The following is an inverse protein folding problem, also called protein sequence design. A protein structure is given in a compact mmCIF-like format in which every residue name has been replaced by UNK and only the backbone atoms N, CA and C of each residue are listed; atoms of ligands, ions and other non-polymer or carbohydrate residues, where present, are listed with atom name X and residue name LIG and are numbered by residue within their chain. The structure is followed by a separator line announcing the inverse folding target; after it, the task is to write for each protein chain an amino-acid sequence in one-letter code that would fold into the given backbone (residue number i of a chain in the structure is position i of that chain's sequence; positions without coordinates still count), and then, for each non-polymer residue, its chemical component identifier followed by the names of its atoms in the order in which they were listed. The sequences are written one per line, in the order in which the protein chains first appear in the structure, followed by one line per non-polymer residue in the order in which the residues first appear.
data_IF_280786523194
#
_entry.id   IF_280786523194
#
_cell.length_a   1.000
_cell.length_b   1.000
_cell.length_c   1.000
_cell.angle_alpha   90.00
_cell.angle_beta   90.00
_cell.angle_gamma   90.00
#
_symmetry.space_group_name_H-M   'P 1'
#
loop_
_entity.id
_entity.type
_entity.pdbx_description
1 polymer ?
#
# COMPACT_ATOMS: atom_id res chain seq x y z
N UNK A 1 30.00 3.83 0.61
CA UNK A 1 28.96 3.58 0.57
C UNK A 1 28.98 4.25 -0.90
N UNK A 2 28.11 3.91 -2.42
CA UNK A 2 27.85 3.52 -3.45
C UNK A 2 27.02 5.07 -3.23
N UNK A 3 27.25 6.27 -3.82
CA UNK A 3 26.08 7.40 -4.36
C UNK A 3 25.74 6.64 -5.53
N UNK A 4 26.18 6.25 -6.31
CA UNK A 4 25.72 6.04 -7.66
C UNK A 4 24.87 4.66 -7.70
N UNK A 5 24.90 3.31 -6.59
CA UNK A 5 24.09 3.02 -6.37
C UNK A 5 22.66 3.32 -6.34
N UNK A 6 22.40 3.94 -5.21
CA UNK A 6 21.35 4.79 -4.58
C UNK A 6 20.53 5.47 -5.89
N UNK A 7 21.59 6.58 -6.46
CA UNK A 7 20.79 7.42 -7.80
C UNK A 7 20.50 6.30 -8.84
N UNK A 8 21.13 5.26 -9.16
CA UNK A 8 20.71 4.26 -10.41
C UNK A 8 19.11 3.74 -9.72
N UNK A 9 18.97 3.16 -8.42
CA UNK A 9 17.84 2.45 -7.88
C UNK A 9 16.86 3.95 -7.69
N UNK A 10 16.44 4.73 -7.69
CA UNK A 10 15.78 5.73 -6.96
C UNK A 10 15.65 7.17 -8.40
N UNK A 11 16.55 7.08 -9.48
CA UNK A 11 16.03 7.92 -10.64
C UNK A 11 14.75 7.76 -11.17
N UNK A 12 14.28 8.88 -11.45
CA UNK A 12 13.14 9.76 -12.21
C UNK A 12 13.73 10.60 -12.79
N UNK A 13 12.63 11.51 -13.13
CA UNK A 13 12.59 12.75 -14.00
C UNK A 13 13.96 13.69 -13.49
N UNK A 14 14.83 14.21 -14.41
CA UNK A 14 16.03 14.28 -13.96
C UNK A 14 16.24 15.95 -13.83
N UNK A 15 14.94 16.45 -14.47
CA UNK A 15 14.86 17.87 -14.57
C UNK A 15 14.36 19.10 -13.80
N UNK A 16 13.99 17.91 -12.97
CA UNK A 16 12.52 18.52 -11.91
C UNK A 16 12.98 17.45 -10.41
N UNK A 17 13.06 17.73 -9.29
CA UNK A 17 12.80 17.81 -7.87
C UNK A 17 12.13 18.15 -7.11
N UNK A 18 11.63 17.10 -5.85
CA UNK A 18 11.12 17.44 -4.70
C UNK A 18 12.05 18.06 -3.73
N UNK A 19 11.41 19.04 -3.03
CA UNK A 19 12.43 19.71 -2.38
C UNK A 19 11.16 19.58 -0.57
N UNK A 20 11.66 19.31 0.07
CA UNK A 20 11.39 19.66 1.58
C UNK A 20 12.28 19.59 2.33
N UNK A 21 11.59 20.67 3.38
CA UNK A 21 12.40 21.41 4.16
C UNK A 21 11.05 20.50 5.78
N UNK A 22 12.38 19.88 6.65
CA UNK A 22 11.67 19.65 7.77
C UNK A 22 11.75 20.93 8.91
N UNK A 23 10.45 21.68 8.86
CA UNK A 23 10.71 22.51 10.10
C UNK A 23 10.65 21.42 11.78
N UNK A 24 11.42 22.55 12.33
CA UNK A 24 11.44 21.86 13.44
C UNK A 24 10.12 21.62 14.16
N UNK A 25 10.57 20.32 15.24
CA UNK A 25 9.73 19.62 15.98
C UNK A 25 9.09 20.74 17.00
N UNK A 26 7.96 20.42 17.34
CA UNK A 26 7.15 21.27 18.74
C UNK A 26 7.59 20.63 19.68
N UNK A 27 7.51 21.25 20.50
CA UNK A 27 8.15 20.64 22.42
C UNK A 27 6.77 19.46 22.62
N UNK A 28 5.82 19.04 21.56
CA UNK A 28 4.52 18.01 22.05
C UNK A 28 4.74 17.30 21.44
N UNK A 29 5.84 16.90 20.51
CA UNK A 29 6.19 15.77 19.46
C UNK A 29 4.96 15.94 18.09
N UNK A 30 4.56 16.74 18.19
CA UNK A 30 3.41 17.27 16.99
C UNK A 30 4.27 17.71 15.85
N UNK A 31 3.40 17.32 14.33
CA UNK A 31 3.78 17.37 13.20
C UNK A 31 4.08 18.35 12.82
N UNK A 32 5.32 19.06 12.56
CA UNK A 32 5.67 20.69 11.92
C UNK A 32 5.44 20.39 10.88
N UNK A 33 4.76 21.41 9.83
CA UNK A 33 4.40 22.00 8.54
C UNK A 33 5.34 21.61 7.85
N UNK A 34 6.35 21.24 7.37
CA UNK A 34 7.59 21.06 6.40
C UNK A 34 6.92 21.60 5.27
N UNK A 35 7.67 21.95 4.25
CA UNK A 35 7.03 23.42 3.25
C UNK A 35 8.20 22.24 2.34
N UNK A 36 6.87 21.28 1.30
CA UNK A 36 6.69 20.72 0.17
C UNK A 36 6.60 21.31 -1.26
N UNK A 37 7.85 21.22 -1.93
CA UNK A 37 7.63 22.00 -3.37
C UNK A 37 8.37 21.23 -4.80
N UNK A 38 7.54 21.04 -6.11
CA UNK A 38 8.58 21.05 -7.08
C UNK A 38 9.74 21.90 -7.40
N UNK A 39 10.92 21.75 -7.07
CA UNK A 39 11.45 22.44 -7.90
C UNK A 39 12.34 22.03 -9.37
N UNK A 40 12.35 23.14 -10.44
CA UNK A 40 12.29 22.46 -11.62
C UNK A 40 13.75 23.12 -12.15
N UNK A 41 14.76 22.07 -11.57
CA UNK A 41 16.26 22.55 -11.74
C UNK A 41 16.19 20.96 -11.62
N UNK A 42 17.54 20.42 -12.42
CA UNK A 42 17.89 19.03 -12.47
C UNK A 42 18.46 18.67 -11.38
N UNK A 43 18.29 17.15 -11.19
CA UNK A 43 18.88 16.51 -10.01
C UNK A 43 20.21 16.30 -10.15
N UNK A 44 21.37 17.03 -9.68
CA UNK A 44 22.45 16.72 -9.49
C UNK A 44 23.25 15.62 -8.66
N UNK A 45 24.65 15.39 -9.04
CA UNK A 45 25.19 14.62 -8.27
C UNK A 45 25.18 14.65 -6.86
N UNK A 46 25.55 16.05 -6.71
CA UNK A 46 25.65 16.64 -5.22
C UNK A 46 24.18 16.63 -4.42
N UNK A 47 23.07 16.89 -4.89
CA UNK A 47 21.78 16.43 -4.42
C UNK A 47 21.95 15.31 -3.58
N UNK A 48 22.24 13.90 -4.43
CA UNK A 48 22.13 12.71 -3.80
C UNK A 48 23.07 12.22 -2.84
N UNK A 49 24.25 13.09 -2.92
CA UNK A 49 25.01 12.96 -1.65
C UNK A 49 24.87 14.12 -0.27
N UNK A 50 24.20 14.73 -0.65
CA UNK A 50 23.40 15.47 0.37
C UNK A 50 22.77 14.85 0.94
N UNK A 51 21.53 14.43 0.41
CA UNK A 51 20.36 13.80 1.00
C UNK A 51 20.88 12.23 1.75
N UNK A 52 21.67 11.53 1.31
CA UNK A 52 22.67 10.46 2.00
C UNK A 52 23.42 11.13 3.02
N UNK A 53 24.08 11.84 3.60
CA UNK A 53 24.57 12.84 4.16
C UNK A 53 23.93 13.82 5.02
N UNK A 54 22.15 13.39 5.00
CA UNK A 54 21.30 14.12 6.28
C UNK A 54 21.60 15.60 5.69
N UNK A 55 22.41 16.20 4.68
CA UNK A 55 21.58 17.73 4.52
C UNK A 55 20.73 18.01 3.83
N UNK A 56 19.89 19.18 4.47
CA UNK A 56 19.12 19.69 4.04
C UNK A 56 18.93 20.62 2.77
N UNK A 57 17.91 20.52 2.11
CA UNK A 57 16.47 20.06 1.65
C UNK A 57 16.79 18.23 1.59
N UNK A 58 15.98 17.50 2.24
CA UNK A 58 15.71 16.27 1.36
C UNK A 58 15.26 15.73 0.19
N UNK A 59 15.72 15.34 -0.70
CA UNK A 59 15.87 15.01 -2.30
C UNK A 59 14.25 14.05 -1.78
N UNK A 60 13.62 14.98 -2.99
CA UNK A 60 12.43 14.21 -3.40
C UNK A 60 12.18 13.64 -5.20
N UNK A 61 11.72 12.76 -5.61
CA UNK A 61 12.36 12.05 -6.76
C UNK A 61 10.94 11.85 -7.35
N UNK A 62 10.52 12.23 -8.30
CA UNK A 62 9.21 11.99 -9.60
C UNK A 62 9.35 10.85 -10.17
N UNK A 63 8.62 9.95 -10.03
CA UNK A 63 9.39 8.31 -10.87
C UNK A 63 9.29 8.78 -11.89
N UNK A 64 8.22 9.41 -12.87
CA UNK A 64 8.20 9.15 -14.23
C UNK A 64 9.01 9.78 -14.90
N UNK A 65 9.79 9.44 -16.20
CA UNK A 65 10.52 10.74 -16.96
C UNK A 65 10.07 10.90 -18.00
N UNK A 66 11.13 11.37 -18.71
CA UNK A 66 10.54 12.36 -20.06
C UNK A 66 10.00 11.24 -21.17
N UNK A 67 10.20 9.92 -20.84
CA UNK A 67 9.78 8.75 -21.57
C UNK A 67 8.50 8.52 -21.17
N UNK A 68 7.92 8.98 -20.01
CA UNK A 68 6.62 8.11 -19.44
C UNK A 68 6.73 6.63 -18.59
N UNK A 69 8.23 6.25 -18.52
CA UNK A 69 8.81 5.55 -17.87
C UNK A 69 8.96 5.57 -16.25
N UNK A 70 9.05 4.89 -15.66
CA UNK A 70 9.29 4.65 -14.19
C UNK A 70 10.20 3.37 -14.50
N UNK A 71 11.24 3.49 -13.06
CA UNK A 71 12.59 2.23 -12.64
C UNK A 71 11.75 1.42 -10.91
N UNK A 72 11.10 2.39 -10.42
CA UNK A 72 10.33 2.44 -9.54
C UNK A 72 8.80 3.02 -9.54
N UNK A 73 8.13 2.66 -8.25
CA UNK A 73 6.68 2.85 -8.01
C UNK A 73 6.34 2.51 -6.58
N UNK A 74 5.73 3.42 -5.81
CA UNK A 74 5.21 3.30 -4.40
C UNK A 74 3.74 3.36 -3.95
N UNK A 75 3.12 2.65 -3.22
CA UNK A 75 1.85 2.43 -2.73
C UNK A 75 2.22 3.45 -0.83
N UNK A 76 1.69 4.98 -0.89
CA UNK A 76 1.99 5.63 0.43
C UNK A 76 1.01 5.70 1.27
N UNK A 77 1.30 4.74 2.11
CA UNK A 77 0.24 4.45 3.67
C UNK A 77 0.49 5.26 4.14
N UNK A 78 -0.45 6.53 4.53
CA UNK A 78 -0.17 7.11 5.54
C UNK A 78 -1.37 6.72 6.94
N UNK A 79 -0.18 6.44 7.53
CA UNK A 79 -0.98 5.76 8.92
C UNK A 79 -0.27 6.66 10.57
N UNK A 80 -0.85 7.01 10.80
CA UNK A 80 -0.18 8.38 12.22
C UNK A 80 0.08 7.52 13.16
N UNK A 81 -0.54 6.59 13.83
CA UNK A 81 -0.96 5.68 15.22
C UNK A 81 -0.51 4.24 15.05
N UNK A 82 0.31 3.98 15.75
CA UNK A 82 0.74 2.78 15.48
C UNK A 82 0.74 1.74 14.86
N UNK A 83 1.23 1.85 13.50
CA UNK A 83 1.48 1.32 12.37
C UNK A 83 2.43 -0.23 12.20
N UNK A 84 1.64 -1.29 12.27
CA UNK A 84 2.36 -2.39 12.44
C UNK A 84 2.70 -3.02 10.93
N UNK A 85 4.26 -2.20 10.91
CA UNK A 85 4.89 -2.64 10.03
C UNK A 85 5.08 -4.27 9.49
N UNK A 86 5.18 -5.21 10.71
CA UNK A 86 5.38 -6.06 10.61
C UNK A 86 4.17 -7.14 10.11
N UNK A 87 3.20 -6.84 10.59
CA UNK A 87 1.89 -7.22 9.88
C UNK A 87 1.42 -7.03 8.49
N UNK A 88 2.01 -5.81 7.99
CA UNK A 88 1.98 -5.48 6.50
C UNK A 88 3.45 -6.45 5.79
N UNK A 89 4.38 -6.69 6.37
CA UNK A 89 5.43 -7.10 5.57
C UNK A 89 5.17 -8.62 5.35
N UNK A 90 4.75 -9.51 6.67
CA UNK A 90 4.51 -10.79 6.43
C UNK A 90 3.09 -11.14 5.27
N UNK A 91 2.07 -9.87 5.53
CA UNK A 91 0.90 -9.97 4.59
C UNK A 91 2.01 -9.83 2.84
N UNK A 92 2.53 -9.37 2.37
CA UNK A 92 3.59 -9.11 1.22
C UNK A 92 4.57 -10.68 0.94
N UNK A 93 4.94 -10.79 2.24
CA UNK A 93 5.63 -12.44 1.74
C UNK A 93 5.02 -13.22 1.67
N UNK A 94 3.39 -13.26 2.68
CA UNK A 94 2.67 -14.77 2.54
C UNK A 94 1.72 -14.60 0.79
N UNK A 95 1.76 -13.43 0.41
CA UNK A 95 1.63 -13.32 -1.02
C UNK A 95 2.40 -13.28 -2.12
N UNK A 96 3.40 -13.48 -1.95
CA UNK A 96 4.73 -13.18 -2.81
C UNK A 96 5.15 -12.67 -3.40
N UNK A 97 4.26 -11.19 -3.32
CA UNK A 97 4.70 -10.32 -4.13
C UNK A 97 6.06 -9.54 -3.43
N UNK A 98 6.78 -9.31 -4.99
CA UNK A 98 8.36 -7.95 -4.89
C UNK A 98 8.45 -7.31 -4.48
N UNK A 99 7.92 -6.70 -3.28
CA UNK A 99 7.80 -5.24 -2.65
C UNK A 99 8.32 -5.05 -1.74
N UNK A 100 9.23 -4.19 -1.00
CA UNK A 100 10.10 -3.66 0.06
C UNK A 100 9.57 -2.35 0.82
N UNK A 101 9.33 -2.63 2.29
CA UNK A 101 8.52 -1.91 2.87
C UNK A 101 9.56 -0.71 3.35
N UNK A 102 9.37 0.25 3.53
CA UNK A 102 10.09 1.33 4.15
C UNK A 102 8.91 2.02 5.18
N UNK A 103 9.73 2.41 6.17
CA UNK A 103 8.88 3.36 6.91
C UNK A 103 9.16 4.78 6.70
N UNK A 104 8.17 5.23 6.23
CA UNK A 104 7.64 6.44 5.84
C UNK A 104 8.11 7.65 6.91
N UNK A 105 8.35 9.21 6.88
CA UNK A 105 8.99 10.31 7.88
C UNK A 105 7.65 10.23 9.32
N UNK A 106 6.32 9.95 8.57
CA UNK A 106 5.52 10.22 9.62
C UNK A 106 4.91 8.99 10.35
N UNK A 107 6.00 8.00 10.26
CA UNK A 107 5.72 5.98 10.91
C UNK A 107 4.83 5.35 10.13
N UNK A 108 3.95 5.67 9.06
CA UNK A 108 3.22 5.04 8.43
C UNK A 108 4.36 4.05 6.98
N UNK A 109 3.59 3.53 5.99
CA UNK A 109 4.89 2.85 5.14
C UNK A 109 4.99 3.17 3.72
N UNK A 110 5.98 3.51 3.27
CA UNK A 110 6.19 3.45 1.63
C UNK A 110 6.71 1.90 1.01
N UNK A 111 5.68 1.95 0.44
CA UNK A 111 5.47 0.13 -0.42
C UNK A 111 6.56 0.20 -1.61
N UNK A 112 7.59 -0.25 -1.56
CA UNK A 112 8.04 0.26 -3.19
C UNK A 112 8.04 -1.44 -3.85
N UNK A 113 7.75 -1.14 -5.19
CA UNK A 113 7.96 -2.18 -6.68
C UNK A 113 9.22 -1.25 -7.16
N UNK A 114 10.12 -2.17 -7.32
CA UNK A 114 11.49 -2.09 -8.05
C UNK A 114 11.48 -2.62 -9.37
N UNK A 115 12.04 -2.31 -10.65
CA UNK A 115 12.32 -2.16 -11.63
C UNK A 115 13.39 -2.59 -12.38
N UNK A 116 14.07 -3.86 -12.99
CA UNK A 116 15.94 -3.56 -13.44
C UNK A 116 15.84 -2.47 -14.48
N UNK A 117 14.72 -2.65 -15.89
CA UNK A 117 14.52 -1.55 -16.89
C UNK A 117 13.53 -0.33 -16.41
N UNK A 118 13.52 0.58 -17.42
CA UNK A 118 12.45 1.30 -17.29
C UNK A 118 11.32 0.70 -17.90
N UNK A 119 10.22 0.44 -16.97
CA UNK A 119 8.67 0.72 -17.85
C UNK A 119 7.46 1.57 -17.55
N UNK A 120 6.53 1.35 -18.32
CA UNK A 120 6.09 2.02 -18.84
C UNK A 120 4.97 2.54 -16.94
N UNK A 121 5.27 4.35 -17.15
CA UNK A 121 4.22 4.55 -16.10
C UNK A 121 2.74 3.50 -15.68
N UNK A 122 1.89 3.86 -16.62
CA UNK A 122 0.66 3.21 -16.75
C UNK A 122 0.79 1.59 -16.41
N UNK A 123 1.52 0.83 -16.71
CA UNK A 123 1.82 -0.83 -15.96
C UNK A 123 2.06 -0.57 -14.50
N UNK A 124 3.03 0.41 -14.25
CA UNK A 124 3.42 0.24 -12.88
C UNK A 124 2.51 0.36 -12.11
N UNK A 125 2.25 1.57 -12.20
CA UNK A 125 0.70 1.91 -11.41
C UNK A 125 -0.29 1.46 -11.29
N UNK A 126 -1.18 0.44 -12.66
CA UNK A 126 -2.14 -0.24 -12.19
C UNK A 126 -1.42 -1.49 -11.47
N UNK A 127 -0.57 -1.81 -11.45
CA UNK A 127 -0.33 -2.95 -11.27
C UNK A 127 -0.36 -2.33 -9.49
N UNK A 128 0.46 -1.59 -9.15
CA UNK A 128 0.13 -1.11 -7.39
C UNK A 128 -0.84 -0.61 -7.10
N UNK A 129 -1.70 -0.11 -7.60
CA UNK A 129 -3.20 0.01 -7.35
C UNK A 129 -4.07 -1.48 -7.26
N UNK A 130 -3.68 -2.24 -7.82
CA UNK A 130 -4.32 -3.72 -7.94
C UNK A 130 -4.26 -4.14 -6.56
N UNK A 131 -2.11 -4.30 -6.30
CA UNK A 131 -2.17 -4.77 -4.94
C UNK A 131 -1.95 -3.64 -3.47
N UNK A 132 -2.44 -2.64 -3.84
CA UNK A 132 -2.60 -1.61 -2.76
C UNK A 132 -4.34 -2.31 -2.61
N UNK A 133 -4.66 -2.85 -3.13
CA UNK A 133 -6.64 -3.34 -2.66
C UNK A 133 -6.43 -4.50 -2.59
N UNK A 134 -5.37 -5.35 -2.41
CA UNK A 134 -5.37 -6.96 -1.99
C UNK A 134 -4.68 -6.38 -1.04
N UNK A 135 -3.25 -6.04 -0.85
CA UNK A 135 -2.84 -5.25 0.94
C UNK A 135 -3.87 -4.57 1.83
N UNK A 136 -4.64 -4.41 1.51
CA UNK A 136 -6.22 -3.94 1.75
C UNK A 136 -5.99 -2.37 2.14
N UNK A 137 -5.46 -1.53 1.33
CA UNK A 137 -4.95 -0.01 1.33
C UNK A 137 -5.33 0.87 -0.17
N UNK A 138 -6.29 0.15 -0.51
CA UNK A 138 -7.29 0.44 -1.90
C UNK A 138 -7.32 1.82 -2.01
N UNK A 139 -7.24 2.70 -1.06
CA UNK A 139 -7.71 4.42 -0.95
C UNK A 139 -5.92 4.79 -0.84
N UNK A 140 -4.95 4.64 -0.50
CA UNK A 140 -3.60 5.04 -0.46
C UNK A 140 -3.53 5.67 -1.96
N UNK A 141 -2.48 6.42 -1.24
CA UNK A 141 -1.78 7.16 -2.68
C UNK A 141 -0.72 6.59 -3.62
N UNK A 142 -0.56 6.31 -4.81
CA UNK A 142 0.07 5.45 -5.88
C UNK A 142 1.09 6.52 -6.43
N UNK A 143 2.41 6.21 -6.24
CA UNK A 143 3.48 6.66 -7.22
C UNK A 143 3.70 5.52 -8.36
N UNK A 144 4.22 6.07 -9.36
CA UNK A 144 3.65 7.38 -10.61
C UNK A 144 2.03 7.66 -9.76
N UNK A 145 1.83 8.97 -9.48
CA UNK A 145 0.42 9.43 -9.46
C UNK A 145 -0.23 9.78 -11.12
N UNK A 146 0.96 10.16 -12.18
CA UNK A 146 0.92 10.31 -13.54
C UNK A 146 1.28 9.07 -14.44
N UNK A 147 0.74 8.76 -15.27
CA UNK A 147 0.77 7.68 -16.21
C UNK A 147 1.52 8.41 -17.64
N UNK A 148 1.64 9.68 -17.89
CA UNK A 148 1.84 10.64 -18.55
C UNK A 148 1.83 12.02 -18.94
N UNK A 149 3.32 12.61 -18.64
CA UNK A 149 3.99 14.43 -19.31
C UNK A 149 3.26 14.72 -20.15
N UNK A 150 2.21 15.68 -20.13
CA UNK A 150 1.85 16.28 -21.48
C UNK A 150 2.50 17.09 -22.17
N UNK A 151 3.55 17.64 -21.45
CA UNK A 151 4.48 18.39 -22.21
C UNK A 151 5.64 18.73 -21.57
N UNK A 152 6.84 18.98 -21.58
CA UNK A 152 8.49 19.46 -21.08
C UNK A 152 7.87 20.25 -19.74
N UNK A 153 7.09 21.02 -19.48
CA UNK A 153 6.54 22.05 -18.31
C UNK A 153 5.95 21.12 -17.54
N UNK A 154 5.21 20.05 -17.56
CA UNK A 154 4.33 18.95 -16.70
C UNK A 154 6.07 18.22 -16.01
N UNK A 155 5.38 17.80 -14.90
CA UNK A 155 6.70 17.51 -13.92
C UNK A 155 5.66 16.33 -13.26
N UNK A 156 4.78 16.22 -13.10
CA UNK A 156 4.29 15.39 -12.10
C UNK A 156 4.38 15.37 -10.46
N UNK A 157 4.22 14.46 -9.82
CA UNK A 157 4.41 14.63 -8.33
C UNK A 157 5.89 13.43 -7.89
N UNK A 158 6.34 14.44 -7.17
CA UNK A 158 7.49 13.28 -6.61
C UNK A 158 7.06 12.52 -5.14
N UNK A 159 7.86 11.94 -4.71
CA UNK A 159 7.75 11.27 -3.35
C UNK A 159 9.36 11.42 -2.66
N UNK A 160 9.23 12.14 -1.37
CA UNK A 160 10.49 11.60 -0.50
C UNK A 160 11.28 10.79 -0.23
N UNK A 161 12.40 10.80 -0.92
CA UNK A 161 13.47 9.45 -0.96
C UNK A 161 13.89 8.72 0.73
N UNK A 162 14.10 7.66 0.77
CA UNK A 162 14.33 6.81 1.79
C UNK A 162 15.79 7.50 1.91
N UNK A 163 16.53 6.93 3.23
CA UNK A 163 17.28 6.88 3.56
C UNK A 163 18.45 8.29 3.65
N UNK A 164 17.27 9.48 4.39
CA UNK A 164 17.94 10.66 4.16
C UNK A 164 18.53 10.60 5.72
N UNK A 165 20.11 11.36 5.66
CA UNK A 165 21.17 10.87 6.44
C UNK A 165 21.59 9.32 6.88
N UNK A 166 21.39 8.58 5.55
CA UNK A 166 22.64 7.19 5.34
C UNK A 166 21.88 6.19 6.17
N UNK A 167 22.55 5.62 6.85
CA UNK A 167 21.95 4.56 8.10
C UNK A 167 21.55 5.54 9.13
N UNK A 168 22.17 6.86 9.88
CA UNK A 168 21.14 7.16 10.82
C UNK A 168 19.44 7.82 10.72
N UNK A 169 19.08 7.50 9.43
CA UNK A 169 17.62 7.66 9.42
C UNK A 169 16.47 6.86 9.75
N UNK A 170 15.53 7.68 9.86
CA UNK A 170 14.37 7.39 10.40
C UNK A 170 13.65 6.62 8.91
N UNK A 171 14.30 6.57 7.75
CA UNK A 171 13.29 6.58 6.56
C UNK A 171 13.78 4.70 5.75
N UNK A 172 14.18 3.82 6.86
CA UNK A 172 14.87 2.78 6.38
C UNK A 172 13.76 1.68 5.92
N UNK A 173 14.51 0.96 4.69
CA UNK A 173 14.06 -0.22 4.51
C UNK A 173 13.66 -1.18 5.54
N UNK A 174 12.59 -2.01 5.63
CA UNK A 174 12.78 -3.03 6.22
C UNK A 174 12.93 -4.59 5.73
N UNK A 175 14.06 -5.32 6.78
CA UNK A 175 14.04 -7.16 6.43
C UNK A 175 13.28 -7.47 6.96
N UNK A 176 13.31 -8.54 6.23
CA UNK A 176 12.03 -9.86 6.20
C UNK A 176 11.50 -10.22 8.12
N UNK A 177 12.50 -10.12 9.03
CA UNK A 177 11.90 -10.06 10.04
C UNK A 177 11.42 -8.99 11.13
N UNK A 178 11.11 -7.72 10.08
CA UNK A 178 10.71 -6.45 10.85
C UNK A 178 11.68 -5.67 11.02
N UNK A 179 12.83 -6.14 11.19
CA UNK A 179 14.11 -4.92 11.73
C UNK A 179 14.45 -4.24 10.75
N UNK A 180 15.32 -3.08 10.64
CA UNK A 180 15.65 -1.83 10.27
C UNK A 180 17.13 -2.44 9.39
N UNK A 181 16.78 -2.05 8.09
CA UNK A 181 18.40 -2.60 7.47
C UNK A 181 19.07 -1.21 7.06
N UNK A 182 20.57 -1.92 7.05
CA UNK A 182 21.20 -0.83 6.44
C UNK A 182 21.17 -0.33 4.94
N UNK A 183 21.60 0.17 4.69
CA UNK A 183 21.67 0.95 2.90
C UNK A 183 22.25 0.03 2.27
N UNK A 184 23.24 -0.84 2.61
CA UNK A 184 24.28 -2.16 2.19
C UNK A 184 23.16 -3.31 2.45
N UNK A 185 22.19 -3.44 3.65
CA UNK A 185 21.60 -4.30 3.34
C UNK A 185 20.31 -4.22 2.49
N UNK A 186 19.70 -3.03 2.40
CA UNK A 186 18.85 -2.65 1.10
C UNK A 186 19.51 -3.02 -0.39
N UNK A 187 20.55 -2.98 -0.68
CA UNK A 187 20.86 -3.58 -1.82
C UNK A 187 21.29 -4.64 -2.11
N UNK A 188 20.87 -5.66 -1.35
CA UNK A 188 21.23 -6.69 -1.14
C UNK A 188 19.84 -7.05 -1.49
N UNK A 189 18.78 -6.48 -0.69
CA UNK A 189 17.06 -6.90 -0.62
C UNK A 189 16.97 -6.33 -2.06
N UNK A 190 17.17 -5.00 -2.75
CA UNK A 190 16.19 -4.64 -3.89
C UNK A 190 17.24 -5.63 -5.20
N UNK A 191 18.35 -6.02 -4.61
CA UNK A 191 18.60 -6.99 -6.47
C UNK A 191 17.92 -8.12 -6.36
N UNK A 192 17.55 -8.89 -5.03
CA UNK A 192 16.35 -9.95 -5.22
C UNK A 192 15.10 -9.91 -5.05
N UNK A 193 14.36 -8.69 -5.18
CA UNK A 193 12.98 -8.04 -5.82
C UNK A 193 12.73 -7.60 -6.41
N UNK A 194 13.99 -6.92 -7.55
CA UNK A 194 13.57 -6.15 -8.82
C UNK A 194 13.16 -6.67 -9.76
N UNK A 195 12.09 -6.33 -10.79
CA UNK A 195 11.34 -6.76 -11.39
C UNK A 195 11.81 -6.74 -12.49
N UNK A 196 11.84 -7.68 -13.99
CA UNK A 196 12.33 -7.48 -15.39
C UNK A 196 10.99 -7.39 -16.19
N UNK A 197 9.95 -8.26 -15.75
CA UNK A 197 8.42 -7.78 -16.26
C UNK A 197 7.36 -7.63 -15.07
N UNK A 198 6.79 -6.71 -14.70
CA UNK A 198 6.52 -6.15 -13.88
C UNK A 198 4.63 -6.84 -14.30
N UNK A 199 4.22 -6.62 -16.04
CA UNK A 199 3.29 -7.35 -15.87
C UNK A 199 2.60 -9.09 -15.72
N UNK A 200 4.22 -9.96 -15.33
CA UNK A 200 4.09 -11.14 -14.95
C UNK A 200 3.75 -11.29 -13.37
N UNK A 201 3.99 -10.03 -12.93
CA UNK A 201 3.85 -9.93 -11.06
C UNK A 201 2.32 -10.76 -10.89
N UNK A 202 1.66 -11.77 -10.01
CA UNK A 202 0.43 -12.60 -10.43
C UNK A 202 -0.04 -12.19 -9.00
N UNK A 203 -1.33 -11.35 -9.17
CA UNK A 203 -1.09 -10.92 -7.97
C UNK A 203 -2.79 -11.21 -7.82
N UNK A 204 -2.55 -13.03 -6.87
CA UNK A 204 -3.61 -13.66 -6.70
C UNK A 204 -3.99 -13.21 -5.41
N UNK A 205 -5.40 -12.92 -5.63
CA UNK A 205 -5.90 -12.98 -4.20
C UNK A 205 -6.22 -14.01 -3.76
N UNK A 206 -5.90 -14.14 -2.10
CA UNK A 206 -5.90 -15.10 -1.38
C UNK A 206 -7.39 -15.83 -1.88
N UNK A 207 -7.73 -16.81 -1.98
CA UNK A 207 -9.12 -17.82 -2.11
C UNK A 207 -9.30 -17.84 -0.51
N UNK A 208 -10.62 -16.29 -0.52
CA UNK A 208 -11.29 -15.97 0.74
C UNK A 208 -12.25 -17.46 0.40
N UNK A 209 -12.91 -17.14 1.49
CA UNK A 209 -14.33 -18.21 1.69
C UNK A 209 -15.38 -17.39 1.14
N UNK A 210 -15.38 -16.70 0.82
CA UNK A 210 -16.20 -15.27 -0.32
C UNK A 210 -15.68 -15.03 -1.28
N UNK A 211 -15.04 -15.34 -2.09
CA UNK A 211 -14.06 -14.70 -3.50
C UNK A 211 -15.18 -14.90 -4.38
N UNK A 212 -16.52 -15.82 -4.32
CA UNK A 212 -17.40 -15.80 -5.05
C UNK A 212 -18.31 -15.13 -4.84
N UNK A 213 -18.46 -14.42 -3.94
CA UNK A 213 -19.65 -13.31 -3.25
C UNK A 213 -19.09 -12.19 -3.53
N UNK A 214 -20.07 -11.19 -2.18
CA UNK A 214 -19.96 -9.57 -3.00
C UNK A 214 -18.36 -8.90 -2.32
N UNK A 215 -17.77 -8.54 -2.92
CA UNK A 215 -16.51 -7.75 -2.61
C UNK A 215 -16.66 -7.14 -0.76
N UNK A 216 -17.94 -6.64 -0.40
CA UNK A 216 -18.00 -6.09 0.84
C UNK A 216 -17.53 -7.16 2.02
N UNK A 217 -17.97 -8.47 0.90
CA UNK A 217 -18.72 -9.58 2.45
C UNK A 217 -16.88 -9.84 2.67
N UNK A 218 -16.06 -10.11 1.45
CA UNK A 218 -14.95 -10.86 1.17
C UNK A 218 -14.01 -9.44 2.01
N UNK A 219 -14.11 -8.66 1.82
CA UNK A 219 -13.45 -7.46 2.70
C UNK A 219 -13.42 -7.36 4.33
N UNK A 220 -14.86 -7.42 4.57
CA UNK A 220 -15.77 -7.38 5.79
C UNK A 220 -14.97 -8.43 6.67
N UNK A 221 -14.40 -9.86 5.76
CA UNK A 221 -14.68 -10.93 6.88
C UNK A 221 -12.77 -11.12 7.10
N UNK A 222 -11.95 -10.28 6.80
CA UNK A 222 -10.98 -10.84 6.73
C UNK A 222 -10.43 -10.81 8.29
N UNK A 223 -10.83 -9.76 9.13
CA UNK A 223 -10.64 -9.54 10.33
C UNK A 223 -12.26 -10.36 11.24
N UNK A 224 -12.08 -10.71 12.64
CA UNK A 224 -13.05 -10.61 13.10
C UNK A 224 -14.12 -9.28 13.39
N UNK A 225 -15.22 -9.10 13.55
CA UNK A 225 -15.65 -7.97 12.99
C UNK A 225 -16.64 -7.61 14.94
N UNK A 226 -16.30 -6.47 15.25
CA UNK A 226 -16.86 -5.85 16.61
C UNK A 226 -18.06 -5.24 16.19
N UNK A 227 -18.05 -3.96 15.47
CA UNK A 227 -19.17 -3.79 14.74
C UNK A 227 -19.90 -4.25 13.47
N UNK A 228 -21.11 -3.55 13.07
CA UNK A 228 -21.66 -3.95 11.54
C UNK A 228 -22.09 -5.03 12.04
N UNK A 229 -22.03 -5.79 12.81
CA UNK A 229 -22.77 -7.01 12.57
C UNK A 229 -24.13 -7.39 11.86
N UNK A 230 -24.98 -6.67 11.90
CA UNK A 230 -26.42 -6.61 11.44
C UNK A 230 -26.30 -6.37 9.79
N UNK A 231 -25.46 -5.77 9.37
CA UNK A 231 -25.09 -5.54 7.82
C UNK A 231 -24.23 -6.82 6.90
N UNK A 232 -23.55 -6.79 7.72
CA UNK A 232 -22.70 -8.00 7.72
C UNK A 232 -23.48 -9.33 7.27
N UNK A 233 -24.07 -9.76 8.50
CA UNK A 233 -25.04 -10.66 8.36
C UNK A 233 -26.15 -11.04 7.18
N UNK A 234 -26.75 -9.35 7.04
CA UNK A 234 -27.54 -9.40 6.00
C UNK A 234 -26.91 -9.41 4.43
N UNK A 235 -25.61 -9.52 4.45
CA UNK A 235 -25.22 -9.58 2.96
C UNK A 235 -24.88 -11.18 2.88
N UNK A 236 -24.38 -12.00 4.11
CA UNK A 236 -23.87 -13.18 4.07
C UNK A 236 -25.32 -13.91 3.70
N UNK A 237 -26.21 -13.29 4.57
CA UNK A 237 -27.66 -14.24 4.10
C UNK A 237 -27.74 -14.19 2.75
N UNK A 238 -27.80 -13.23 2.02
CA UNK A 238 -28.24 -13.23 0.56
C UNK A 238 -27.02 -14.12 -0.36
N UNK A 239 -25.82 -14.06 0.41
CA UNK A 239 -24.74 -14.96 -0.51
C UNK A 239 -24.80 -16.32 0.11
N UNK A 240 -25.50 -16.43 0.67
CA UNK A 240 -25.52 -18.33 1.54
C UNK A 240 -27.11 -18.86 0.55
N UNK A 241 -27.98 -18.19 0.61
CA UNK A 241 -29.17 -18.36 0.05
C UNK A 241 -29.08 -18.94 -1.36
N UNK A 242 -27.73 -18.48 -2.03
CA UNK A 242 -27.79 -18.92 -3.64
C UNK A 242 -26.66 -19.87 -3.76
N UNK A 243 -25.54 -19.74 -2.75
CA UNK A 243 -24.49 -20.42 -2.76
C UNK A 243 -25.05 -21.40 -2.28
N UNK A 244 -25.71 -21.91 -1.11
CA UNK A 244 -26.43 -23.22 -0.32
C UNK A 244 -27.69 -23.24 -0.18
N UNK A 245 -28.49 -23.43 -1.10
CA UNK A 245 -29.95 -22.92 -1.00
C UNK A 245 -30.45 -23.89 0.29
N UNK A 246 -30.65 -25.20 0.54
CA UNK A 246 -30.76 -25.92 1.62
C UNK A 246 -30.05 -26.01 2.90
N UNK A 247 -29.06 -25.05 2.99
CA UNK A 247 -27.82 -24.98 4.35
C UNK A 247 -27.64 -23.96 4.54
N UNK A 248 -27.88 -22.73 3.99
CA UNK A 248 -28.24 -21.37 4.25
C UNK A 248 -28.27 -21.22 6.26
N UNK A 249 -29.55 -21.84 6.47
CA UNK A 249 -29.61 -21.00 8.16
C UNK A 249 -28.93 -22.19 8.70
N UNK A 250 -28.41 -23.35 8.38
CA UNK A 250 -27.04 -23.26 9.39
C UNK A 250 -25.87 -23.30 9.04
N UNK A 251 -25.51 -22.74 7.98
CA UNK A 251 -24.55 -21.59 7.46
C UNK A 251 -24.53 -20.21 8.14
N UNK A 252 -25.46 -19.56 8.13
CA UNK A 252 -25.67 -17.81 9.27
C UNK A 252 -25.20 -18.69 10.61
N UNK A 253 -25.56 -19.30 11.40
CA UNK A 253 -25.04 -19.63 12.56
C UNK A 253 -23.64 -20.45 12.58
N UNK A 254 -23.35 -20.90 11.87
CA UNK A 254 -21.45 -20.48 11.96
C UNK A 254 -20.46 -19.71 11.41
N UNK A 255 -21.25 -19.03 10.61
CA UNK A 255 -20.57 -17.40 10.13
C UNK A 255 -21.01 -16.43 11.51
N UNK A 256 -22.24 -16.57 12.10
CA UNK A 256 -22.05 -15.98 13.28
C UNK A 256 -21.23 -15.95 14.56
N UNK A 257 -20.79 -17.12 14.46
CA UNK A 257 -19.37 -17.67 15.55
C UNK A 257 -18.24 -17.49 15.23
N UNK A 258 -18.32 -17.48 13.58
CA UNK A 258 -16.86 -17.48 13.25
C UNK A 258 -16.09 -16.37 12.66
N UNK A 259 -16.83 -15.49 12.31
CA UNK A 259 -16.78 -13.64 12.35
C UNK A 259 -16.57 -12.76 12.94
N UNK A 260 -17.74 -13.23 13.64
CA UNK A 260 -18.05 -11.68 15.06
C UNK A 260 -17.25 -12.22 16.22
N UNK A 261 -16.50 -10.89 16.72
CA UNK A 261 -16.05 -11.14 17.92
C UNK A 261 -17.02 -11.58 19.02
N UNK A 262 -18.29 -10.91 19.57
CA UNK A 262 -19.41 -10.86 19.85
C UNK A 262 -20.50 -11.45 19.02
N UNK A 263 -20.70 -12.89 19.00
CA UNK A 263 -21.76 -13.24 18.32
C UNK A 263 -23.15 -12.94 18.28
N UNK A 264 -23.86 -12.28 17.62
CA UNK A 264 -25.27 -11.71 17.71
C UNK A 264 -26.40 -13.22 18.29
N UNK A 265 -26.93 -12.15 18.97
CA UNK A 265 -27.86 -13.95 19.98
C UNK A 265 -28.33 -14.53 19.17
N UNK A 266 -29.06 -15.82 19.61
CA UNK A 266 -29.54 -17.46 19.10
C UNK A 266 -30.64 -16.54 18.31
N UNK A 267 -31.96 -15.59 19.25
CA UNK A 267 -32.89 -15.34 18.58
C UNK A 267 -32.76 -14.34 17.80
N UNK A 268 -32.12 -13.76 17.70
CA UNK A 268 -31.86 -12.25 16.60
C UNK A 268 -31.47 -13.25 14.91
N UNK A 269 -30.57 -14.24 15.32
CA UNK A 269 -30.33 -14.78 14.04
C UNK A 269 -31.75 -15.92 13.36
N UNK A 270 -32.41 -16.57 14.73
CA UNK A 270 -33.60 -16.94 14.05
C UNK A 270 -34.63 -16.23 13.94
N UNK A 271 -35.35 -14.91 14.22
CA UNK A 271 -36.17 -13.64 13.75
C UNK A 271 -35.26 -13.39 12.06
N UNK A 272 -34.06 -13.08 12.25
CA UNK A 272 -33.44 -12.87 10.65
C UNK A 272 -33.73 -14.15 9.82
N UNK A 273 -33.29 -15.45 9.86
CA UNK A 273 -33.71 -17.06 9.14
C UNK A 273 -35.28 -16.49 8.63
N UNK A 274 -35.98 -16.31 9.47
CA UNK A 274 -37.55 -16.49 9.36
C UNK A 274 -37.96 -15.59 8.69
N UNK A 275 -37.49 -14.13 8.91
CA UNK A 275 -37.70 -12.86 7.91
C UNK A 275 -37.06 -12.84 6.33
N UNK A 276 -36.05 -13.81 6.35
CA UNK A 276 -35.32 -14.01 4.86
C UNK A 276 -35.59 -15.10 4.47
N UNK A 277 -36.27 -16.01 4.91
CA UNK A 277 -37.16 -17.37 4.27
C UNK A 277 -38.47 -16.45 3.57
N UNK A 278 -38.68 -15.77 3.91
CA UNK A 278 -40.16 -15.31 2.91
C UNK A 278 -39.59 -14.57 1.68
N UNK A 279 -38.27 -14.12 1.82
CA UNK A 279 -38.15 -13.01 1.19
C UNK A 279 -37.35 -13.43 0.17
N UNK A 280 -36.98 -13.33 -0.99
CA UNK A 280 -35.95 -13.13 -2.08
C UNK A 280 -35.52 -11.38 -2.12
N UNK A 281 -34.37 -11.43 -1.59
CA UNK A 281 -33.98 -10.02 -1.57
C UNK A 281 -32.40 -9.91 -2.37
N UNK A 282 -31.95 -8.82 -2.70
CA UNK A 282 -30.42 -8.40 -3.66
C UNK A 282 -29.11 -8.05 -2.20
N UNK A 283 -28.18 -8.13 -2.98
CA UNK A 283 -26.71 -7.53 -2.05
C UNK A 283 -27.27 -6.12 -2.15
N UNK A 284 -26.92 -4.96 -1.03
CA UNK A 284 -27.25 -4.15 -0.69
C UNK A 284 -25.56 -3.39 -0.39
N UNK A 285 -25.30 -2.92 -1.98
CA UNK A 285 -23.78 -2.62 -2.31
C UNK A 285 -23.76 -1.05 -2.51
N UNK A 286 -24.88 -0.76 -2.41
CA UNK A 286 -24.96 1.00 -2.96
C UNK A 286 -24.01 1.89 -1.36
N UNK A 287 -23.18 1.50 -1.49
CA UNK A 287 -22.36 2.50 -0.21
C UNK A 287 -20.83 2.11 -0.16
#
# INVERSE_FOLDING_TARGET
MSVANFKDIFKGLERARGVTYVDKKGADGQKIKGKSFVAREPVTEELWLNHLQGKEPSLGIIPINDDNKCRWGCIDIDSYAGFDHKKLINKIKSLKLPLVVFRSKSGGAHVFLFTEVPVEAKIVRDKLLSISAILGYGGAEVFPKQIELKSKDDTGNFLNLPYFNGDDTTRYAFKDDGTAASLEEFYGIYNNVKQLDVGSIKVERPQSEFSDGPPCLESLTQTKLNDGRDRVIYQFIQYAKRKWPEEWPKKINQFNYTHFVEPLEDKVIQDKIKFHSKKDLGFKCNE
#
